data_IF_295579729417
#
_entry.id   IF_295579729417
#
_cell.length_a   1.000
_cell.length_b   1.000
_cell.length_c   1.000
_cell.angle_alpha   90.00
_cell.angle_beta   90.00
_cell.angle_gamma   90.00
#
_symmetry.space_group_name_H-M   'P 1'
#
loop_
_entity.id
_entity.type
_entity.pdbx_description
1 polymer ?
#
# COMPACT_ATOMS: atom_id res chain seq x y z
N UNK A 1 26.74 -59.10 -19.85
CA UNK A 1 26.59 -59.05 -18.40
C UNK A 1 25.36 -58.32 -18.00
N UNK A 2 24.05 -58.75 -17.65
CA UNK A 2 23.13 -57.97 -17.15
C UNK A 2 22.38 -57.08 -16.38
N UNK A 3 22.46 -55.88 -16.21
CA UNK A 3 22.44 -55.84 -14.73
C UNK A 3 21.06 -54.51 -14.66
N UNK A 4 20.02 -55.63 -14.12
CA UNK A 4 18.74 -55.42 -13.25
C UNK A 4 19.27 -54.14 -12.55
N UNK A 5 18.01 -53.15 -13.24
CA UNK A 5 17.06 -51.81 -12.90
C UNK A 5 16.10 -52.40 -11.47
N UNK A 6 15.92 -52.32 -10.48
CA UNK A 6 15.48 -52.32 -9.56
C UNK A 6 14.52 -50.90 -9.30
N UNK A 7 13.71 -51.10 -9.60
CA UNK A 7 12.36 -50.05 -9.64
C UNK A 7 12.00 -49.80 -8.05
N UNK A 8 12.43 -49.28 -7.58
CA UNK A 8 11.92 -48.72 -6.02
C UNK A 8 10.47 -48.12 -6.09
N UNK A 9 9.63 -48.85 -5.57
CA UNK A 9 7.64 -48.70 -5.77
C UNK A 9 8.22 -47.68 -4.21
N UNK A 10 7.63 -46.73 -4.76
CA UNK A 10 7.29 -45.26 -3.22
C UNK A 10 5.51 -45.72 -3.09
N UNK A 11 5.60 -45.94 -1.84
CA UNK A 11 4.18 -46.10 -1.02
C UNK A 11 3.11 -44.92 -1.46
N UNK A 12 2.02 -44.90 -2.49
CA UNK A 12 0.84 -44.00 -2.32
C UNK A 12 0.39 -44.08 -0.93
N UNK A 13 0.98 -43.32 -0.15
CA UNK A 13 -0.53 -42.68 0.99
C UNK A 13 -1.51 -41.70 0.50
N UNK A 14 -2.54 -42.54 0.37
CA UNK A 14 -3.87 -42.25 0.27
C UNK A 14 -4.64 -41.69 1.70
N UNK A 15 -4.51 -40.23 1.85
CA UNK A 15 -5.80 -39.84 2.45
C UNK A 15 -5.36 -38.74 3.00
N UNK A 16 -6.52 -37.54 2.11
CA UNK A 16 -6.84 -36.40 2.87
C UNK A 16 -7.31 -36.99 3.73
N UNK A 17 -7.18 -35.67 5.13
CA UNK A 17 -8.55 -35.74 6.38
C UNK A 17 -9.21 -34.42 5.55
N UNK A 18 -9.43 -33.54 4.35
CA UNK A 18 -10.23 -32.73 4.49
C UNK A 18 -11.38 -33.06 3.79
N UNK A 19 -12.37 -33.69 4.25
CA UNK A 19 -13.64 -33.64 4.02
C UNK A 19 -14.43 -33.61 5.54
N UNK A 20 -14.13 -32.25 6.18
CA UNK A 20 -15.63 -32.06 7.02
C UNK A 20 -15.57 -30.30 6.89
N UNK A 21 -17.36 -30.66 6.00
CA UNK A 21 -18.01 -29.50 5.56
C UNK A 21 -18.16 -29.15 6.96
N UNK A 22 -17.67 -28.68 7.76
CA UNK A 22 -18.05 -27.76 9.40
C UNK A 22 -18.93 -26.21 8.37
N UNK A 23 -20.00 -26.70 8.90
CA UNK A 23 -21.07 -25.49 8.45
C UNK A 23 -20.12 -24.18 9.47
N UNK A 24 -19.78 -23.03 8.72
CA UNK A 24 -19.52 -21.87 9.48
C UNK A 24 -20.75 -21.01 9.37
N UNK A 25 -21.37 -21.53 10.32
CA UNK A 25 -22.70 -21.05 11.12
C UNK A 25 -22.41 -20.12 12.32
N UNK A 26 -22.75 -18.64 11.71
CA UNK A 26 -22.53 -17.99 13.22
C UNK A 26 -20.95 -18.05 13.78
N UNK A 27 -19.66 -17.54 13.45
CA UNK A 27 -18.51 -16.88 14.29
C UNK A 27 -19.08 -15.23 14.09
N UNK A 28 -19.60 -15.22 15.21
CA UNK A 28 -19.45 -13.67 15.79
C UNK A 28 -17.88 -13.04 15.67
N UNK A 29 -17.84 -11.76 15.19
CA UNK A 29 -16.74 -11.23 14.98
C UNK A 29 -15.42 -11.80 16.20
N UNK A 30 -14.35 -11.99 15.88
CA UNK A 30 -13.71 -11.79 17.51
C UNK A 30 -13.51 -10.93 17.96
N UNK A 31 -13.24 -10.68 19.35
CA UNK A 31 -13.13 -9.81 20.22
C UNK A 31 -11.81 -9.05 19.36
N UNK A 32 -11.17 -9.12 18.82
CA UNK A 32 -9.64 -8.45 17.26
C UNK A 32 -10.78 -7.48 16.70
N UNK A 33 -11.80 -8.37 15.90
CA UNK A 33 -12.33 -7.48 15.54
C UNK A 33 -13.01 -6.63 15.98
N UNK A 34 -14.01 -6.47 16.64
CA UNK A 34 -14.58 -5.30 17.94
C UNK A 34 -13.82 -4.56 18.10
N UNK A 35 -12.40 -4.80 18.68
CA UNK A 35 -11.25 -4.23 18.91
C UNK A 35 -10.42 -3.44 17.85
N UNK A 36 -10.53 -3.52 16.27
CA UNK A 36 -10.11 -2.99 15.49
C UNK A 36 -11.09 -3.17 14.36
N UNK A 37 -12.27 -2.95 14.65
CA UNK A 37 -13.62 -2.65 13.80
C UNK A 37 -13.45 -1.42 13.56
N UNK A 38 -12.78 -1.15 11.72
CA UNK A 38 -12.35 -0.57 11.21
C UNK A 38 -14.08 -0.24 10.69
N UNK A 39 -14.82 0.26 11.61
CA UNK A 39 -16.21 0.71 11.27
C UNK A 39 -15.24 1.88 9.41
N UNK A 40 -15.85 1.29 8.67
CA UNK A 40 -15.78 1.68 7.16
C UNK A 40 -16.36 3.10 6.90
N UNK A 41 -17.14 3.33 8.32
CA UNK A 41 -18.08 4.68 8.73
C UNK A 41 -17.15 5.99 8.98
N UNK A 42 -15.83 5.25 9.50
CA UNK A 42 -14.91 6.22 10.73
C UNK A 42 -14.19 7.09 9.23
N UNK A 43 -14.20 6.13 8.17
CA UNK A 43 -12.95 6.74 7.23
C UNK A 43 -13.85 8.00 6.82
N UNK A 44 -15.03 8.43 6.66
CA UNK A 44 -15.74 9.79 5.83
C UNK A 44 -15.21 10.68 7.34
N UNK A 45 -15.23 10.42 8.16
CA UNK A 45 -14.89 11.49 9.67
C UNK A 45 -13.01 12.01 9.44
N UNK A 46 -12.82 11.35 8.64
CA UNK A 46 -11.16 11.54 8.32
C UNK A 46 -11.21 12.53 7.28
N UNK A 47 -11.68 12.72 6.64
CA UNK A 47 -11.95 14.03 5.49
C UNK A 47 -12.95 14.93 5.55
N UNK A 48 -12.58 16.11 6.43
CA UNK A 48 -13.54 17.09 6.25
C UNK A 48 -13.99 17.73 5.50
N UNK A 49 -15.10 18.73 4.80
CA UNK A 49 -15.00 19.30 3.94
C UNK A 49 -14.33 20.01 3.63
N UNK A 50 -13.75 21.27 4.81
CA UNK A 50 -12.62 22.10 5.02
C UNK A 50 -11.31 20.94 3.99
N UNK A 51 -10.94 19.75 4.59
CA UNK A 51 -9.51 19.13 3.86
C UNK A 51 -10.17 18.48 2.46
N UNK A 52 -11.28 18.47 2.14
CA UNK A 52 -11.49 17.95 0.64
C UNK A 52 -11.30 19.00 -0.46
N UNK A 53 -11.09 20.45 -0.03
CA UNK A 53 -10.36 21.71 -1.34
C UNK A 53 -8.82 21.59 -0.65
N UNK A 54 -8.44 21.49 0.19
CA UNK A 54 -6.63 21.17 0.18
C UNK A 54 -6.64 19.87 -0.13
N UNK A 55 -7.17 18.77 -0.10
CA UNK A 55 -6.58 18.01 -1.23
C UNK A 55 -6.96 18.01 -2.50
N UNK A 56 -8.44 18.38 -3.32
CA UNK A 56 -8.03 19.10 -4.89
C UNK A 56 -7.03 20.21 -5.02
N UNK A 57 -6.74 20.79 -4.29
CA UNK A 57 -5.63 21.76 -4.40
C UNK A 57 -4.21 21.28 -4.29
N UNK A 58 -3.85 19.97 -3.74
CA UNK A 58 -2.90 19.52 -3.56
C UNK A 58 -2.51 18.42 -4.83
N UNK A 59 -3.51 18.21 -5.50
CA UNK A 59 -3.94 17.32 -6.91
C UNK A 59 -3.95 17.89 -7.81
N UNK A 60 -4.51 19.56 -8.07
CA UNK A 60 -4.36 20.31 -9.11
C UNK A 60 -2.89 20.70 -9.81
N UNK A 61 -1.80 20.01 -9.38
CA UNK A 61 -0.90 19.69 -10.17
C UNK A 61 0.02 18.53 -10.77
N UNK A 62 0.38 19.10 -11.72
CA UNK A 62 0.65 17.14 -12.79
C UNK A 62 1.45 16.84 -12.33
N UNK A 63 2.96 17.06 -11.79
CA UNK A 63 4.15 16.28 -10.79
C UNK A 63 3.71 16.07 -9.81
N UNK A 64 2.93 16.58 -8.84
CA UNK A 64 2.46 15.82 -7.57
C UNK A 64 0.87 14.79 -7.78
N UNK A 65 0.84 14.64 -9.12
CA UNK A 65 -0.14 13.53 -9.23
C UNK A 65 1.16 12.10 -10.03
N UNK A 66 1.79 12.97 -10.73
CA UNK A 66 2.36 11.78 -11.09
C UNK A 66 3.29 10.94 -10.00
N UNK A 67 3.85 11.79 -8.97
CA UNK A 67 4.76 11.06 -7.76
C UNK A 67 3.62 10.49 -7.18
N UNK A 68 2.23 10.50 -7.29
CA UNK A 68 1.49 9.69 -6.14
C UNK A 68 1.52 8.56 -7.18
N UNK A 69 1.32 8.56 -8.68
CA UNK A 69 1.00 7.38 -9.47
C UNK A 69 1.88 6.64 -9.49
N UNK A 70 3.54 7.01 -9.29
CA UNK A 70 4.92 6.82 -9.18
C UNK A 70 4.52 5.53 -7.71
N UNK A 71 3.97 6.26 -7.01
CA UNK A 71 4.10 5.58 -5.49
C UNK A 71 2.95 4.49 -5.32
N UNK A 72 2.20 4.07 -6.20
CA UNK A 72 0.88 3.02 -6.28
C UNK A 72 2.11 1.59 -7.08
N UNK A 73 3.22 2.00 -7.86
CA UNK A 73 4.08 1.06 -8.47
C UNK A 73 5.07 2.00 -8.58
N UNK A 74 5.75 1.32 -7.43
CA UNK A 74 7.30 1.70 -7.03
C UNK A 74 8.34 1.22 -8.09
N UNK A 75 8.25 0.35 -8.14
CA UNK A 75 9.01 -0.69 -8.90
C UNK A 75 9.34 -0.30 -10.24
N UNK A 76 7.92 0.04 -11.20
CA UNK A 76 8.45 0.35 -12.59
C UNK A 76 8.11 2.06 -12.54
N UNK A 77 8.18 2.70 -11.60
CA UNK A 77 8.08 4.75 -11.81
C UNK A 77 9.04 4.83 -11.33
N UNK A 78 9.48 4.30 -10.00
CA UNK A 78 11.12 5.03 -9.49
C UNK A 78 12.44 3.81 -9.76
N UNK A 79 13.54 4.37 -10.31
CA UNK A 79 14.78 3.63 -9.70
C UNK A 79 14.91 2.86 -8.44
N UNK A 80 15.69 1.35 -8.40
CA UNK A 80 16.28 0.86 -7.43
C UNK A 80 17.12 1.57 -6.70
N UNK A 81 15.93 1.37 -4.81
CA UNK A 81 16.97 1.84 -3.60
C UNK A 81 17.34 1.28 -3.25
N UNK A 82 18.86 1.21 -2.75
CA UNK A 82 20.11 0.77 -1.92
C UNK A 82 19.53 -0.01 -0.47
N UNK A 83 18.41 0.90 -0.03
CA UNK A 83 18.28 0.05 1.39
C UNK A 83 16.59 0.57 1.57
N UNK A 84 15.51 -1.08 2.01
CA UNK A 84 14.41 -0.37 2.48
C UNK A 84 13.69 -0.95 1.17
N UNK A 85 12.71 -2.18 1.49
CA UNK A 85 12.25 -2.38 0.74
C UNK A 85 10.50 -1.52 0.34
N UNK A 86 10.47 -1.21 -0.97
CA UNK A 86 9.59 -0.19 -1.39
C UNK A 86 8.08 -0.81 -1.11
N UNK A 87 8.04 -1.22 -0.79
CA UNK A 87 6.32 -1.99 -0.08
C UNK A 87 6.19 -1.75 1.12
N UNK A 88 7.00 -2.16 1.74
CA UNK A 88 6.96 -2.07 3.49
C UNK A 88 7.61 -0.68 4.28
N UNK A 89 8.73 -0.10 3.86
CA UNK A 89 9.12 0.86 4.31
C UNK A 89 8.67 2.36 3.36
N UNK A 90 8.66 2.25 1.78
CA UNK A 90 8.32 3.19 0.95
C UNK A 90 9.24 3.38 -0.07
N UNK A 91 9.41 4.87 -0.61
CA UNK A 91 10.26 4.87 -1.85
C UNK A 91 10.89 5.91 -0.87
N UNK A 92 12.69 5.85 -1.17
CA UNK A 92 13.69 6.77 -0.84
C UNK A 92 13.21 8.12 -1.50
N UNK A 93 13.34 9.26 -0.65
CA UNK A 93 13.19 10.44 -1.36
C UNK A 93 14.38 10.70 -2.88
N UNK A 94 15.66 10.36 -2.69
CA UNK A 94 16.49 10.34 -3.84
C UNK A 94 16.03 9.85 -4.84
N UNK A 95 15.27 8.59 -4.97
CA UNK A 95 14.75 7.59 -6.44
C UNK A 95 13.91 8.20 -6.86
N UNK A 96 12.48 8.91 -5.25
CA UNK A 96 11.46 9.93 -6.22
C UNK A 96 12.20 10.71 -6.64
N UNK A 97 13.31 11.96 -6.08
CA UNK A 97 13.55 12.52 -6.75
C UNK A 97 14.10 12.14 -8.77
N UNK A 98 15.25 11.06 -8.44
CA UNK A 98 15.63 10.50 -9.64
C UNK A 98 14.43 10.11 -10.91
N UNK A 99 13.41 9.69 -10.21
CA UNK A 99 12.37 9.18 -11.41
C UNK A 99 11.58 10.49 -11.97
N UNK A 100 11.26 11.73 -10.98
CA UNK A 100 10.64 12.88 -11.35
C UNK A 100 11.57 13.10 -12.14
N UNK A 101 12.94 13.40 -12.11
CA UNK A 101 13.67 13.96 -12.82
C UNK A 101 14.13 15.85 -12.43
N UNK A 102 13.61 16.57 -11.21
CA UNK A 102 13.62 17.29 -10.87
C UNK A 102 14.08 17.96 -9.42
N UNK A 103 14.46 19.07 -9.37
CA UNK A 103 15.48 19.45 -8.02
C UNK A 103 15.02 18.69 -6.78
N UNK A 104 15.92 18.62 -5.55
CA UNK A 104 15.71 17.44 -4.05
C UNK A 104 14.50 18.78 -3.71
N UNK A 105 14.84 20.26 -3.88
CA UNK A 105 13.98 21.25 -3.10
C UNK A 105 12.32 21.29 -3.54
N UNK A 106 12.56 20.98 -5.14
CA UNK A 106 11.15 20.87 -5.39
C UNK A 106 10.53 19.89 -5.18
N UNK A 107 11.04 18.60 -5.07
CA UNK A 107 10.32 17.03 -5.48
C UNK A 107 10.10 17.50 -3.40
N UNK A 108 11.05 17.66 -2.61
CA UNK A 108 10.53 17.69 -1.23
C UNK A 108 9.25 18.60 -1.24
N UNK A 109 9.27 19.84 -1.59
CA UNK A 109 7.95 20.45 -1.44
C UNK A 109 6.81 19.84 -2.06
N UNK A 110 6.79 19.62 -2.99
CA UNK A 110 5.67 18.60 -3.62
C UNK A 110 5.52 17.18 -2.49
N UNK A 111 6.15 17.29 -2.12
CA UNK A 111 6.14 15.63 -1.06
C UNK A 111 5.44 16.50 0.79
N UNK A 112 5.98 17.17 1.12
CA UNK A 112 5.79 18.42 1.97
C UNK A 112 4.22 18.68 1.74
N UNK A 113 3.36 18.88 0.64
CA UNK A 113 2.14 19.33 0.19
C UNK A 113 1.36 18.21 0.43
N UNK A 114 1.65 16.86 -0.44
CA UNK A 114 1.53 15.66 -0.44
C UNK A 114 0.84 15.57 1.34
N UNK A 115 2.05 15.49 1.89
CA UNK A 115 1.90 14.61 3.04
C UNK A 115 1.32 15.16 4.21
N UNK A 116 0.93 17.18 4.07
CA UNK A 116 -0.10 17.99 4.89
C UNK A 116 -1.63 17.77 4.82
N UNK A 117 -1.85 17.26 3.78
CA UNK A 117 -3.48 16.85 3.17
C UNK A 117 -3.20 15.21 3.07
N UNK A 118 -2.56 14.58 3.73
CA UNK A 118 -2.29 13.03 3.94
C UNK A 118 -2.55 12.31 3.18
N UNK A 119 -2.04 12.45 1.63
CA UNK A 119 -2.12 11.72 0.67
C UNK A 119 -0.52 10.53 0.84
N UNK A 120 0.00 11.49 1.64
CA UNK A 120 1.28 10.24 1.39
C UNK A 120 2.20 10.44 2.88
N UNK A 121 2.39 8.99 3.54
CA UNK A 121 3.23 8.84 4.74
C UNK A 121 4.22 9.31 4.95
N UNK A 122 5.14 9.73 5.49
CA UNK A 122 6.51 9.39 5.99
C UNK A 122 7.13 9.07 6.77
N UNK A 123 8.24 8.07 6.72
CA UNK A 123 8.93 7.32 7.55
C UNK A 123 10.51 7.55 7.68
N UNK A 124 11.07 8.31 8.96
CA UNK A 124 12.27 8.56 8.36
C UNK A 124 13.17 7.08 9.26
N UNK A 125 14.28 6.43 8.30
CA UNK A 125 14.75 5.14 9.43
C UNK A 125 16.45 6.06 9.15
N UNK A 126 17.11 6.16 9.89
CA UNK A 126 18.43 6.62 10.11
C UNK A 126 18.40 7.93 9.03
N UNK A 127 19.43 7.93 8.37
CA UNK A 127 19.33 9.56 7.62
C UNK A 127 18.34 9.59 6.63
N UNK A 128 17.87 8.50 6.09
CA UNK A 128 16.92 8.30 5.17
C UNK A 128 15.61 8.76 5.45
N UNK A 129 14.83 9.52 4.20
CA UNK A 129 13.92 9.60 4.18
C UNK A 129 12.89 9.21 3.14
N UNK A 130 11.52 8.02 3.46
CA UNK A 130 11.24 7.18 2.49
C UNK A 130 9.29 7.86 2.78
N UNK A 131 8.99 7.37 1.68
CA UNK A 131 7.36 7.95 1.21
C UNK A 131 6.44 6.87 1.03
N UNK A 132 5.50 6.53 1.41
CA UNK A 132 4.64 5.59 0.77
C UNK A 132 3.30 6.50 0.59
N UNK A 133 2.41 6.25 -0.57
CA UNK A 133 1.16 6.13 -0.27
C UNK A 133 0.53 5.94 0.83
N UNK A 134 -0.81 6.90 1.11
CA UNK A 134 -1.82 6.41 2.17
C UNK A 134 -3.36 6.09 1.52
N UNK A 135 -2.69 4.94 1.13
CA UNK A 135 -4.18 3.91 0.72
C UNK A 135 -5.21 4.47 1.08
N UNK A 136 -5.38 4.44 2.82
CA UNK A 136 -6.51 4.71 3.49
C UNK A 136 -7.43 6.16 2.97
N UNK A 137 -6.46 7.44 2.89
CA UNK A 137 -7.12 8.34 2.87
C UNK A 137 -7.76 8.56 1.03
N UNK A 138 -6.54 8.07 0.10
CA UNK A 138 -6.94 7.61 -1.14
C UNK A 138 -8.60 7.11 -1.34
N UNK A 139 -8.68 5.69 -0.82
CA UNK A 139 -10.00 5.22 -0.64
C UNK A 139 -11.57 6.00 -0.10
N UNK A 140 -10.94 6.43 0.73
CA UNK A 140 -12.12 7.25 1.26
C UNK A 140 -12.09 8.75 0.88
N UNK A 141 -11.38 9.15 0.05
CA UNK A 141 -11.52 10.11 -1.14
C UNK A 141 -12.27 10.04 -2.21
N UNK A 142 -11.89 8.53 -3.02
CA UNK A 142 -12.54 7.82 -4.00
C UNK A 142 -14.28 7.80 -3.21
N UNK A 143 -14.05 7.22 -2.51
CA UNK A 143 -15.75 7.06 -1.50
C UNK A 143 -16.38 7.87 -1.84
N UNK A 144 -15.86 9.67 -0.89
CA UNK A 144 -16.46 10.53 -0.95
C UNK A 144 -17.19 11.39 -1.99
N UNK A 145 -15.57 11.30 -3.10
CA UNK A 145 -16.18 11.68 -4.38
C UNK A 145 -17.38 11.39 -5.24
N UNK A 146 -17.43 9.81 -4.92
CA UNK A 146 -18.34 8.95 -5.49
C UNK A 146 -19.84 8.90 -4.47
N UNK A 147 -20.09 9.46 -3.71
CA UNK A 147 -21.18 9.46 -3.10
C UNK A 147 -22.01 11.23 -2.73
N UNK A 148 -20.71 11.69 -3.35
CA UNK A 148 -21.65 13.57 -2.64
C UNK A 148 -20.84 14.28 -4.19
N UNK A 149 -20.61 13.43 -4.93
CA UNK A 149 -20.34 14.24 -6.15
C UNK A 149 -20.86 13.97 -7.32
#
# INVERSE_FOLDING_TARGET
MKSRLVARQMPRESSSPFAETGQVLGRKPSVVEEKFGIDISINLDIIRPMDLLEIFKALSNPVRLQILKGLKDPVNNFPAQDEGDVFTVGVCVSSIQEGIGLSQSTVSGYLATLQRVGLVEVRRIGQWTYYKRNEATISALAELIGKDL
#
